data_IF_922410609174
#
_entry.id   IF_922410609174
#
_cell.length_a   1.000
_cell.length_b   1.000
_cell.length_c   1.000
_cell.angle_alpha   90.00
_cell.angle_beta   90.00
_cell.angle_gamma   90.00
#
_symmetry.space_group_name_H-M   'P 1'
#
loop_
_entity.id
_entity.type
_entity.pdbx_description
1 polymer ?
#
# COMPACT_ATOMS: atom_id res chain seq x y z
N UNK A 1 53.23 -14.51 -3.84
CA UNK A 1 53.52 -15.46 -4.65
C UNK A 1 52.97 -16.58 -4.56
N UNK A 2 52.46 -17.38 -5.01
CA UNK A 2 51.99 -19.05 -4.79
C UNK A 2 52.66 -20.38 -5.47
N UNK A 3 52.71 -21.24 -4.80
CA UNK A 3 53.28 -22.60 -5.23
C UNK A 3 51.98 -23.67 -5.93
N UNK A 4 52.43 -24.10 -6.59
CA UNK A 4 51.52 -25.26 -7.26
C UNK A 4 50.73 -26.10 -6.06
N UNK A 5 49.57 -27.04 -6.26
CA UNK A 5 48.63 -27.69 -5.43
C UNK A 5 49.98 -29.28 -5.39
N UNK A 6 50.31 -29.42 -6.76
CA UNK A 6 51.06 -30.32 -6.94
C UNK A 6 52.62 -30.26 -6.68
N UNK A 7 53.09 -29.37 -5.63
CA UNK A 7 54.47 -29.01 -5.01
C UNK A 7 54.58 -30.46 -4.22
N UNK A 8 53.84 -30.95 -3.55
CA UNK A 8 54.26 -32.07 -2.83
C UNK A 8 54.76 -33.35 -3.76
N UNK A 9 54.48 -33.32 -4.95
CA UNK A 9 54.80 -34.19 -5.84
C UNK A 9 55.63 -33.84 -6.75
N UNK A 10 56.59 -32.86 -6.02
CA UNK A 10 57.79 -31.94 -7.18
C UNK A 10 57.50 -31.13 -8.18
N UNK A 11 56.13 -30.70 -8.36
CA UNK A 11 56.43 -29.31 -9.04
C UNK A 11 56.58 -28.11 -8.80
N UNK A 12 57.73 -27.37 -8.76
CA UNK A 12 58.42 -26.22 -8.52
C UNK A 12 57.72 -25.01 -8.99
N UNK A 13 56.59 -25.26 -9.68
CA UNK A 13 56.11 -23.90 -10.14
C UNK A 13 55.76 -22.51 -8.84
N UNK A 14 56.16 -21.81 -9.25
CA UNK A 14 56.20 -20.40 -8.17
C UNK A 14 55.48 -19.46 -9.11
N UNK A 15 54.68 -18.51 -8.30
CA UNK A 15 53.65 -17.79 -9.58
C UNK A 15 53.13 -16.77 -8.91
N UNK A 16 52.23 -16.06 -9.96
CA UNK A 16 51.00 -15.02 -9.43
C UNK A 16 49.96 -16.20 -9.24
N UNK A 17 48.67 -15.51 -8.58
CA UNK A 17 47.35 -16.11 -8.58
C UNK A 17 46.79 -16.76 -10.14
N UNK A 18 46.84 -15.61 -10.92
CA UNK A 18 46.83 -15.43 -11.94
C UNK A 18 47.06 -16.58 -12.63
N UNK A 19 48.43 -16.37 -12.98
CA UNK A 19 49.34 -17.37 -13.90
C UNK A 19 49.25 -18.68 -13.04
N UNK A 20 49.08 -19.36 -11.45
CA UNK A 20 48.81 -20.71 -11.93
C UNK A 20 47.16 -21.05 -12.52
N UNK A 21 46.85 -20.73 -12.84
CA UNK A 21 45.23 -21.25 -13.63
C UNK A 21 45.92 -21.49 -14.65
N UNK A 22 46.85 -20.70 -15.61
CA UNK A 22 47.23 -21.25 -16.76
C UNK A 22 48.35 -22.75 -16.55
N UNK A 23 48.99 -22.25 -15.69
CA UNK A 23 49.59 -23.49 -15.15
C UNK A 23 49.25 -24.91 -15.00
N UNK A 24 48.11 -24.70 -14.45
CA UNK A 24 47.25 -25.76 -14.27
C UNK A 24 46.83 -26.95 -14.90
N UNK A 25 46.74 -26.45 -16.38
CA UNK A 25 46.31 -26.60 -17.43
C UNK A 25 47.37 -28.04 -18.25
N UNK A 26 48.19 -27.31 -17.83
CA UNK A 26 49.86 -27.97 -18.56
C UNK A 26 50.92 -28.64 -16.81
N UNK A 27 50.59 -28.69 -16.05
CA UNK A 27 50.82 -29.41 -15.48
C UNK A 27 51.20 -30.68 -14.73
N UNK A 28 52.46 -31.11 -15.40
CA UNK A 28 52.67 -32.28 -15.74
C UNK A 28 52.26 -33.46 -14.08
N UNK A 29 52.36 -33.08 -13.10
CA UNK A 29 52.35 -33.53 -11.37
C UNK A 29 51.07 -33.73 -11.63
N UNK A 30 50.12 -32.85 -12.67
CA UNK A 30 49.19 -32.94 -12.36
C UNK A 30 48.15 -34.61 -12.25
N UNK A 31 47.20 -35.06 -11.19
CA UNK A 31 46.77 -36.47 -11.78
C UNK A 31 45.12 -36.56 -12.53
N UNK A 32 45.12 -37.06 -13.72
CA UNK A 32 44.19 -37.70 -14.02
C UNK A 32 43.64 -38.82 -14.06
N UNK A 33 41.94 -38.99 -14.21
CA UNK A 33 41.65 -40.13 -14.07
C UNK A 33 41.67 -40.68 -15.92
N UNK A 34 41.85 -42.04 -15.86
CA UNK A 34 42.01 -42.88 -16.94
C UNK A 34 40.39 -43.07 -17.76
N UNK A 35 40.06 -42.50 -18.36
CA UNK A 35 38.94 -43.22 -18.70
C UNK A 35 38.83 -44.58 -19.47
N UNK A 36 39.31 -45.55 -18.98
CA UNK A 36 39.11 -47.12 -19.99
C UNK A 36 39.36 -47.95 -18.19
N UNK A 37 40.03 -47.35 -17.37
CA UNK A 37 40.53 -48.22 -16.53
C UNK A 37 39.95 -47.65 -15.00
N UNK A 38 40.17 -46.10 -14.92
CA UNK A 38 39.63 -45.50 -13.72
C UNK A 38 40.66 -44.86 -13.33
N UNK A 39 41.92 -45.78 -13.27
CA UNK A 39 42.65 -45.30 -12.65
C UNK A 39 43.69 -43.96 -12.41
N UNK A 40 43.89 -43.38 -11.19
CA UNK A 40 44.94 -42.48 -11.31
C UNK A 40 46.39 -42.25 -11.77
N UNK A 41 46.53 -41.09 -12.47
CA UNK A 41 47.44 -41.61 -13.44
C UNK A 41 47.86 -40.00 -13.52
N UNK A 42 49.32 -39.88 -13.50
CA UNK A 42 50.06 -38.51 -13.97
C UNK A 42 49.37 -38.00 -15.21
N UNK A 43 49.09 -36.62 -15.57
CA UNK A 43 48.73 -35.77 -16.38
C UNK A 43 50.12 -36.25 -17.30
N UNK A 44 51.11 -36.27 -17.10
CA UNK A 44 52.51 -36.76 -17.77
C UNK A 44 52.43 -38.32 -18.26
N UNK A 45 51.93 -39.16 -17.42
CA UNK A 45 52.11 -40.54 -17.85
C UNK A 45 51.30 -41.20 -18.32
N UNK A 46 50.07 -40.10 -18.92
CA UNK A 46 49.17 -40.98 -19.23
C UNK A 46 49.15 -41.54 -20.48
N UNK A 47 50.19 -41.22 -21.32
CA UNK A 47 50.25 -41.95 -22.78
C UNK A 47 51.16 -43.21 -22.48
N UNK A 48 51.91 -42.93 -21.51
CA UNK A 48 52.95 -44.55 -21.21
C UNK A 48 51.94 -45.34 -20.53
N UNK A 49 50.54 -44.86 -19.60
CA UNK A 49 49.68 -46.22 -19.08
C UNK A 49 49.02 -46.93 -19.54
N UNK A 50 49.11 -46.06 -21.16
CA UNK A 50 47.85 -46.44 -22.61
C UNK A 50 48.79 -47.29 -22.95
N UNK A 51 50.03 -47.00 -23.18
CA UNK A 51 51.15 -48.19 -24.10
C UNK A 51 51.47 -49.28 -22.82
N UNK A 52 51.38 -48.94 -21.63
CA UNK A 52 51.45 -50.11 -20.58
C UNK A 52 50.25 -51.51 -20.46
N UNK A 53 49.22 -51.25 -21.42
CA UNK A 53 48.56 -52.43 -21.82
C UNK A 53 47.05 -51.88 -20.51
N UNK A 54 46.69 -50.35 -20.11
CA UNK A 54 45.69 -50.18 -19.79
C UNK A 54 44.09 -51.19 -20.38
N UNK A 55 43.74 -51.81 -19.74
CA UNK A 55 42.82 -52.98 -19.79
C UNK A 55 41.21 -52.12 -19.44
N UNK A 56 40.34 -52.10 -19.97
CA UNK A 56 39.08 -52.08 -19.06
C UNK A 56 39.38 -52.87 -17.97
N UNK A 57 38.81 -52.28 -16.78
CA UNK A 57 38.32 -52.91 -15.77
C UNK A 57 37.06 -52.93 -15.85
N UNK A 58 36.44 -53.98 -15.95
CA UNK A 58 35.15 -54.77 -16.16
C UNK A 58 34.72 -54.46 -15.07
N UNK A 59 34.02 -53.53 -14.78
CA UNK A 59 33.16 -52.22 -13.68
C UNK A 59 31.73 -53.19 -13.68
N UNK A 60 31.62 -54.06 -12.88
CA UNK A 60 30.65 -54.66 -12.60
C UNK A 60 30.10 -53.01 -12.21
N UNK A 61 29.12 -52.53 -12.54
CA UNK A 61 28.19 -51.34 -12.15
C UNK A 61 27.24 -51.82 -11.07
N UNK A 62 27.57 -52.02 -10.08
CA UNK A 62 26.63 -51.24 -9.34
C UNK A 62 26.02 -49.39 -9.50
N UNK A 63 24.70 -48.95 -9.33
CA UNK A 63 24.28 -48.03 -9.36
C UNK A 63 24.74 -47.67 -8.11
N UNK A 64 25.75 -46.49 -8.50
CA UNK A 64 25.75 -45.59 -7.90
C UNK A 64 24.85 -44.51 -7.71
N UNK A 65 24.04 -44.47 -6.84
CA UNK A 65 23.08 -43.47 -6.43
C UNK A 65 23.62 -42.12 -6.46
N UNK A 66 23.60 -41.51 -7.54
CA UNK A 66 24.83 -40.06 -7.50
C UNK A 66 23.79 -39.25 -6.66
N UNK A 67 24.33 -38.55 -5.63
CA UNK A 67 23.48 -37.64 -4.71
C UNK A 67 23.14 -35.86 -5.28
N UNK A 68 24.10 -36.34 -6.31
CA UNK A 68 24.07 -34.69 -7.17
C UNK A 68 22.85 -34.61 -7.88
N UNK A 69 22.03 -35.73 -8.77
CA UNK A 69 20.74 -35.76 -9.61
C UNK A 69 19.94 -35.57 -8.93
N UNK A 70 19.40 -36.13 -7.62
CA UNK A 70 18.46 -35.71 -7.04
C UNK A 70 18.33 -34.44 -6.17
N UNK A 71 19.38 -33.91 -5.83
CA UNK A 71 18.94 -32.48 -5.69
C UNK A 71 18.90 -31.58 -6.46
N UNK A 72 19.35 -31.57 -7.84
CA UNK A 72 19.07 -31.18 -8.97
C UNK A 72 17.18 -30.95 -8.99
N UNK A 73 16.69 -32.06 -8.83
CA UNK A 73 15.05 -32.40 -8.81
C UNK A 73 14.47 -31.13 -7.94
N UNK A 74 15.04 -31.86 -6.50
CA UNK A 74 14.74 -30.68 -5.72
C UNK A 74 14.69 -28.99 -5.67
N UNK A 75 15.50 -28.75 -6.01
CA UNK A 75 15.86 -26.89 -6.55
C UNK A 75 15.09 -26.95 -7.81
N UNK A 76 14.82 -27.71 -8.41
CA UNK A 76 13.28 -27.94 -9.69
C UNK A 76 11.83 -27.72 -9.12
N UNK A 77 12.12 -28.53 -8.32
CA UNK A 77 10.63 -28.38 -7.36
C UNK A 77 10.39 -27.52 -6.92
N UNK A 78 11.50 -27.01 -5.76
CA UNK A 78 11.27 -25.03 -5.11
C UNK A 78 10.90 -24.55 -6.19
N UNK A 79 11.79 -24.37 -7.03
CA UNK A 79 11.32 -22.90 -8.57
C UNK A 79 10.23 -22.98 -8.81
N UNK A 80 9.81 -24.45 -8.86
CA UNK A 80 8.36 -24.62 -9.78
C UNK A 80 7.79 -23.81 -8.89
N UNK A 81 7.14 -24.36 -7.41
CA UNK A 81 6.22 -24.12 -6.51
C UNK A 81 6.35 -22.17 -5.81
N UNK A 82 7.73 -21.94 -6.09
CA UNK A 82 7.92 -20.23 -6.11
C UNK A 82 7.49 -19.63 -7.00
N UNK A 83 7.78 -20.48 -8.31
CA UNK A 83 6.96 -19.50 -9.43
C UNK A 83 5.24 -19.50 -9.29
N UNK A 84 4.89 -20.96 -8.46
CA UNK A 84 3.41 -20.91 -8.44
C UNK A 84 2.70 -20.18 -7.10
N UNK A 85 3.41 -20.33 -6.25
CA UNK A 85 3.33 -19.43 -5.22
C UNK A 85 3.32 -17.48 -5.70
N UNK A 86 4.57 -16.97 -6.35
CA UNK A 86 4.21 -15.91 -6.72
C UNK A 86 3.40 -15.50 -8.14
N UNK A 87 3.07 -16.05 -8.82
CA UNK A 87 1.66 -16.08 -9.77
C UNK A 87 0.24 -15.66 -9.19
N UNK A 88 0.15 -16.99 -7.77
CA UNK A 88 -1.09 -15.98 -6.26
C UNK A 88 -0.64 -15.10 -5.65
N UNK A 89 0.61 -14.71 -5.40
CA UNK A 89 0.50 -13.64 -4.64
C UNK A 89 0.07 -12.43 -6.14
N UNK A 90 0.38 -12.58 -7.00
CA UNK A 90 0.26 -11.31 -8.23
C UNK A 90 -0.90 -11.08 -8.15
N UNK A 91 -2.45 -12.41 -8.71
CA UNK A 91 -3.38 -12.33 -8.48
C UNK A 91 -4.11 -11.70 -7.22
N UNK A 92 -3.68 -12.07 -5.82
CA UNK A 92 -4.04 -11.51 -4.61
C UNK A 92 -3.80 -9.87 -4.71
N UNK A 93 -2.86 -9.38 -5.37
CA UNK A 93 -1.77 -7.81 -5.57
C UNK A 93 -3.00 -7.41 -6.67
N UNK A 94 -3.55 -7.56 -7.46
CA UNK A 94 -4.77 -6.96 -8.59
C UNK A 94 -5.74 -7.15 -7.98
N UNK A 95 -6.40 -8.29 -7.42
CA UNK A 95 -7.52 -7.72 -6.22
C UNK A 95 -7.76 -6.87 -5.15
N UNK A 96 -6.73 -6.97 -4.54
CA UNK A 96 -6.83 -5.75 -3.69
C UNK A 96 -6.43 -4.82 -3.91
N UNK A 97 -5.74 -4.44 -4.90
CA UNK A 97 -5.95 -3.38 -5.79
C UNK A 97 -7.03 -2.81 -6.75
N UNK A 98 -7.96 -3.42 -7.33
CA UNK A 98 -9.14 -3.45 -7.80
C UNK A 98 -10.21 -3.10 -6.25
N UNK A 99 -9.98 -4.08 -5.43
CA UNK A 99 -11.10 -3.73 -4.25
C UNK A 99 -10.46 -2.12 -3.76
N UNK A 100 -9.69 -1.97 -3.73
CA UNK A 100 -8.85 -0.25 -2.75
C UNK A 100 -9.60 0.65 -3.45
N UNK A 101 -9.68 0.29 -5.20
CA UNK A 101 -9.82 1.15 -6.32
C UNK A 101 -11.49 1.76 -5.68
N UNK A 102 -12.28 0.53 -5.84
CA UNK A 102 -13.91 0.54 -5.96
C UNK A 102 -13.68 1.13 -4.55
N UNK A 103 -13.09 0.93 -3.35
CA UNK A 103 -13.50 1.24 -1.88
C UNK A 103 -13.14 3.50 -1.62
N UNK A 104 -12.55 2.98 -2.77
CA UNK A 104 -12.20 4.76 -3.00
C UNK A 104 -12.85 6.12 -3.46
N UNK A 105 -13.45 5.00 -4.79
CA UNK A 105 -14.45 5.65 -5.53
C UNK A 105 -15.80 5.44 -4.50
N UNK A 106 -16.33 4.98 -3.67
CA UNK A 106 -17.65 4.63 -2.91
C UNK A 106 -17.43 5.82 -2.06
N UNK A 107 -16.15 5.74 -1.23
CA UNK A 107 -15.79 6.86 -0.72
C UNK A 107 -16.37 8.27 -1.15
N UNK A 108 -15.69 8.65 -2.41
CA UNK A 108 -15.52 10.18 -2.94
C UNK A 108 -17.08 10.08 -2.94
N UNK A 109 -17.81 8.98 -3.92
CA UNK A 109 -19.42 9.27 -3.91
C UNK A 109 -19.98 9.82 -2.28
N UNK A 110 -20.02 8.94 -1.70
CA UNK A 110 -20.36 9.19 -0.06
C UNK A 110 -20.03 10.68 0.41
N UNK A 111 -19.20 10.70 -0.16
CA UNK A 111 -18.32 12.39 0.71
C UNK A 111 -19.16 13.32 -0.12
N UNK A 112 -18.92 13.46 -1.45
CA UNK A 112 -20.36 14.52 -2.34
C UNK A 112 -21.50 14.25 -2.13
N UNK A 113 -22.25 13.45 -1.47
CA UNK A 113 -23.54 13.05 -1.07
C UNK A 113 -23.78 13.57 0.17
N UNK A 114 -22.41 13.59 1.59
CA UNK A 114 -22.92 13.79 2.35
C UNK A 114 -22.62 15.55 2.52
N UNK A 115 -22.02 16.06 1.39
CA UNK A 115 -21.92 17.55 1.45
C UNK A 115 -22.96 18.06 0.65
N UNK A 116 -23.33 17.72 -0.63
CA UNK A 116 -24.80 17.75 -0.63
C UNK A 116 -25.71 18.10 0.22
N UNK A 117 -25.80 16.76 1.37
CA UNK A 117 -26.93 17.00 2.21
C UNK A 117 -26.83 17.79 3.12
N UNK A 118 -25.49 18.31 3.66
CA UNK A 118 -25.01 19.38 4.33
C UNK A 118 -25.29 20.71 3.64
N UNK A 119 -25.44 20.72 2.95
CA UNK A 119 -25.74 22.18 2.04
C UNK A 119 -27.11 22.34 1.74
N UNK A 120 -27.90 21.07 1.25
CA UNK A 120 -29.28 21.20 1.47
C UNK A 120 -29.76 21.42 2.69
N UNK A 121 -29.28 21.12 4.12
CA UNK A 121 -29.97 21.16 5.41
C UNK A 121 -29.33 22.65 5.73
N UNK A 122 -28.51 23.01 5.55
CA UNK A 122 -27.96 24.37 5.44
C UNK A 122 -29.11 25.75 4.46
N UNK A 123 -29.46 25.62 3.64
CA UNK A 123 -30.51 26.57 2.97
C UNK A 123 -31.65 25.63 3.67
N UNK A 124 -32.16 25.10 4.23
CA UNK A 124 -33.21 24.48 4.27
C UNK A 124 -33.64 25.33 5.85
N UNK A 125 -32.65 25.26 6.71
CA UNK A 125 -32.38 25.96 7.87
C UNK A 125 -32.64 27.66 8.02
N UNK A 126 -31.55 28.28 6.82
CA UNK A 126 -31.75 29.67 6.43
C UNK A 126 -32.90 30.17 5.94
N UNK A 127 -33.81 29.29 4.82
CA UNK A 127 -35.61 29.29 4.57
C UNK A 127 -35.70 29.77 5.64
N UNK A 128 -35.77 28.34 6.73
CA UNK A 128 -36.61 28.57 7.88
C UNK A 128 -36.58 30.15 9.03
N UNK A 129 -35.05 30.10 9.23
CA UNK A 129 -34.80 31.35 9.63
C UNK A 129 -35.37 32.72 9.13
N UNK A 130 -35.27 32.72 7.54
CA UNK A 130 -35.76 33.89 7.26
C UNK A 130 -37.37 33.97 7.45
N UNK A 131 -38.38 33.27 6.79
CA UNK A 131 -39.44 33.03 7.73
C UNK A 131 -40.07 33.01 9.04
N UNK A 132 -39.19 32.57 10.04
CA UNK A 132 -39.51 33.15 11.85
C UNK A 132 -39.42 34.87 11.44
N UNK A 133 -38.19 35.41 11.11
CA UNK A 133 -37.71 36.78 11.07
C UNK A 133 -38.79 37.57 10.47
N UNK A 134 -39.07 37.47 9.12
CA UNK A 134 -40.24 37.43 8.90
C UNK A 134 -41.67 38.53 9.59
N UNK A 135 -41.76 36.46 10.10
CA UNK A 135 -43.31 36.73 10.97
C UNK A 135 -42.77 37.56 11.82
N UNK A 136 -41.66 37.59 12.96
CA UNK A 136 -41.83 37.87 14.04
C UNK A 136 -41.64 39.31 13.93
N UNK A 137 -40.86 40.30 12.61
CA UNK A 137 -41.36 41.14 12.21
C UNK A 137 -42.64 41.96 12.12
N UNK A 138 -43.56 41.00 11.69
CA UNK A 138 -44.78 41.46 10.76
C UNK A 138 -45.68 41.32 12.39
N UNK A 139 -45.30 40.38 13.25
CA UNK A 139 -45.97 40.51 14.55
C UNK A 139 -45.65 41.70 15.61
N UNK A 140 -44.37 41.71 15.31
CA UNK A 140 -43.69 43.22 16.20
C UNK A 140 -44.35 44.79 15.87
N UNK A 141 -44.55 44.77 14.37
CA UNK A 141 -45.34 45.70 13.73
C UNK A 141 -46.74 46.04 14.19
N UNK A 142 -47.28 44.92 14.09
CA UNK A 142 -48.69 44.70 14.45
C UNK A 142 -48.96 45.18 15.80
N UNK A 143 -48.19 44.73 16.46
CA UNK A 143 -47.93 45.18 17.75
C UNK A 143 -48.10 47.07 18.50
N UNK A 144 -47.08 47.40 18.06
CA UNK A 144 -46.92 48.59 17.99
C UNK A 144 -47.92 49.49 16.83
N UNK A 145 -48.31 49.27 16.31
CA UNK A 145 -49.46 49.73 15.71
C UNK A 145 -50.79 49.97 16.85
N UNK A 146 -50.80 48.50 17.31
CA UNK A 146 -51.98 48.33 18.63
C UNK A 146 -51.57 49.19 19.86
N UNK A 147 -50.52 49.41 19.93
CA UNK A 147 -49.99 49.87 20.97
C UNK A 147 -50.12 51.62 20.80
N UNK A 148 -50.25 52.50 19.51
CA UNK A 148 -49.82 53.72 18.87
C UNK A 148 -51.37 53.65 19.26
N UNK A 149 -52.76 52.62 18.54
CA UNK A 149 -53.65 52.93 18.38
C UNK A 149 -54.35 53.10 20.10
N UNK A 150 -53.98 52.14 20.55
CA UNK A 150 -54.69 52.39 21.69
C UNK A 150 -54.20 53.42 22.15
N UNK A 151 -53.18 54.13 22.85
CA UNK A 151 -52.45 55.33 22.97
C UNK A 151 -53.30 56.39 22.78
N UNK A 152 -53.54 56.81 21.01
CA UNK A 152 -54.59 58.18 20.70
C UNK A 152 -55.73 57.55 21.42
N UNK A 153 -56.33 56.32 21.54
CA UNK A 153 -57.34 56.27 22.45
C UNK A 153 -57.95 56.95 23.84
N UNK A 154 -57.06 56.13 24.42
CA UNK A 154 -56.55 57.03 25.66
C UNK A 154 -56.24 58.24 25.94
N UNK A 155 -55.20 58.89 25.11
CA UNK A 155 -55.49 60.48 25.10
C UNK A 155 -56.55 61.30 24.66
N UNK A 156 -57.54 60.52 23.71
CA UNK A 156 -58.71 61.15 23.71
C UNK A 156 -59.77 60.77 24.42
N UNK A 157 -59.83 60.17 25.00
CA UNK A 157 -60.80 59.43 26.21
C UNK A 157 -60.72 60.47 27.43
N UNK A 158 -58.97 61.14 28.14
CA UNK A 158 -58.63 61.56 28.64
C UNK A 158 -59.06 62.94 28.52
N UNK A 159 -58.90 63.51 27.53
CA UNK A 159 -58.91 64.86 27.09
C UNK A 159 -60.68 65.21 26.87
N UNK A 160 -61.54 64.44 26.59
CA UNK A 160 -62.93 64.51 26.66
C UNK A 160 -63.45 64.26 28.12
N UNK A 161 -62.70 63.42 28.83
CA UNK A 161 -63.16 63.47 30.29
C UNK A 161 -62.76 64.90 31.18
N UNK A 162 -62.29 65.55 30.62
CA UNK A 162 -61.23 66.93 31.44
C UNK A 162 -62.10 68.13 30.90
N UNK A 163 -62.72 67.76 29.12
CA UNK A 163 -63.50 68.83 29.06
C UNK A 163 -64.60 68.66 29.76
N UNK A 164 -65.07 67.56 30.11
CA UNK A 164 -66.43 67.08 30.87
C UNK A 164 -66.45 67.52 31.80
N UNK A 165 -65.21 67.45 32.96
CA UNK A 165 -65.24 68.25 34.57
C UNK A 165 -65.39 69.74 34.19
N UNK A 166 -64.42 69.99 33.02
CA UNK A 166 -64.35 71.58 32.92
C UNK A 166 -65.65 72.42 33.11
N UNK A 167 -66.48 71.76 32.33
CA UNK A 167 -68.00 72.34 32.00
C UNK A 167 -68.70 72.14 33.21
N UNK A 168 -68.67 70.64 33.95
CA UNK A 168 -70.00 70.44 34.77
C UNK A 168 -69.15 71.92 35.92
N UNK A 169 -67.88 72.10 36.42
CA UNK A 169 -67.33 73.41 37.31
C UNK A 169 -67.52 74.67 36.81
N UNK A 170 -67.87 74.83 35.84
CA UNK A 170 -68.18 76.23 35.26
C UNK A 170 -69.62 76.41 35.92
N UNK A 171 -70.48 74.79 35.10
CA UNK A 171 -72.19 75.04 35.41
C UNK A 171 -72.33 74.95 36.79
N UNK A 172 -71.64 75.15 37.94
CA UNK A 172 -71.62 74.74 39.55
C UNK A 172 -71.02 75.96 40.04
N UNK A 173 -70.33 76.71 39.21
CA UNK A 173 -70.09 78.20 39.76
C UNK A 173 -70.66 79.53 39.40
N UNK A 174 -71.76 79.14 38.06
CA UNK A 174 -72.60 79.97 38.13
C UNK A 174 -74.05 79.98 38.88
N UNK A 175 -74.07 79.15 39.62
CA UNK A 175 -75.64 78.98 40.65
C UNK A 175 -75.17 79.26 41.77
#
# INVERSE_FOLDING_TARGET
KVACWNAPRGCCFIGSAASLLNHYKECHFSVVSCCLCRSSVSQGDILEHFKGGCSIHEATFEPAHNPTTQDLGEVTRACLEMKKAMGRIGEEIMSLKTSLNQCCEDIRARDVSCIQLLEDQASRIGDLNALCAAGFTEQQRALEKAAADMSVVVTNDGNRNRELISQELCAHSDR
#
